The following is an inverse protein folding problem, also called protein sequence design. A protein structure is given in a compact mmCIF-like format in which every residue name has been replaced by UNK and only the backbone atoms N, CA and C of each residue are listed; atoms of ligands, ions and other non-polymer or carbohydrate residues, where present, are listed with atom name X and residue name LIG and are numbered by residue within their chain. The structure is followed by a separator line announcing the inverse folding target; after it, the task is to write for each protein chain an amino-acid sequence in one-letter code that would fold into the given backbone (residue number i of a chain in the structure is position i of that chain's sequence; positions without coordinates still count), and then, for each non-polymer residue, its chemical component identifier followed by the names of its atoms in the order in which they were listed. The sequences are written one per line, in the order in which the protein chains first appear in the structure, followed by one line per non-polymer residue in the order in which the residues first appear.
data_IF_854521679336
#
_entry.id   IF_854521679336
#
_cell.length_a   1.000
_cell.length_b   1.000
_cell.length_c   1.000
_cell.angle_alpha   90.00
_cell.angle_beta   90.00
_cell.angle_gamma   90.00
#
_symmetry.space_group_name_H-M   'P 1'
#
loop_
_entity.id
_entity.type
_entity.pdbx_description
1 polymer ?
#
# COMPACT_ATOMS: atom_id res chain seq x y z
N UNK A 1 2.80 16.50 -14.59
CA UNK A 1 3.99 16.12 -14.29
C UNK A 1 3.94 14.86 -13.94
N UNK A 2 4.84 13.65 -14.40
CA UNK A 2 5.32 12.60 -14.40
C UNK A 2 5.90 12.83 -13.14
N UNK A 3 5.41 11.71 -11.72
CA UNK A 3 5.91 11.26 -10.77
C UNK A 3 7.09 10.36 -11.38
N UNK A 4 8.23 10.31 -10.69
CA UNK A 4 9.16 9.23 -10.69
C UNK A 4 9.25 8.22 -9.76
N UNK A 5 9.70 6.98 -10.13
CA UNK A 5 9.96 5.85 -9.34
C UNK A 5 11.37 6.18 -8.18
N UNK A 6 10.72 6.07 -7.13
CA UNK A 6 12.06 6.51 -6.03
C UNK A 6 12.28 4.85 -5.09
N UNK A 7 13.26 4.54 -5.07
CA UNK A 7 13.58 3.54 -3.80
C UNK A 7 14.16 3.94 -2.87
N UNK A 8 13.58 3.61 -1.50
CA UNK A 8 14.62 4.05 -0.22
C UNK A 8 15.55 2.86 0.10
N UNK A 9 16.45 3.08 0.34
CA UNK A 9 17.67 1.63 0.72
C UNK A 9 18.16 2.48 1.58
N UNK A 10 18.70 2.08 3.10
CA UNK A 10 19.43 2.43 4.13
C UNK A 10 20.48 1.34 4.39
N UNK A 11 21.44 1.52 4.18
CA UNK A 11 22.83 0.80 4.47
C UNK A 11 23.41 0.40 5.52
N UNK A 12 23.25 1.84 6.49
CA UNK A 12 23.75 1.39 7.77
C UNK A 12 22.56 0.48 8.75
N UNK A 13 23.41 -0.59 9.54
CA UNK A 13 22.30 -1.37 10.20
C UNK A 13 21.75 -0.39 11.10
N UNK A 14 22.19 0.59 11.66
CA UNK A 14 21.54 1.11 12.80
C UNK A 14 20.26 1.39 12.84
N UNK A 15 21.06 2.61 11.27
CA UNK A 15 19.62 3.30 11.06
C UNK A 15 18.17 2.22 10.09
N UNK A 16 18.39 0.77 9.77
CA UNK A 16 17.59 0.19 9.23
C UNK A 16 17.15 -0.59 10.47
N UNK A 17 17.85 -0.86 11.71
CA UNK A 17 16.91 -0.65 13.35
C UNK A 17 16.17 0.40 13.43
N UNK A 18 16.45 1.21 13.34
CA UNK A 18 15.80 2.51 13.77
C UNK A 18 14.52 2.67 13.08
N UNK A 19 14.60 2.31 11.56
CA UNK A 19 13.49 2.46 10.42
C UNK A 19 12.49 1.12 11.22
N UNK A 20 12.93 -0.06 11.30
CA UNK A 20 12.13 -0.96 11.37
C UNK A 20 11.33 -0.82 12.84
N UNK A 21 12.18 -0.34 13.52
CA UNK A 21 11.21 0.22 14.89
C UNK A 21 10.05 1.40 14.66
N UNK A 22 10.81 2.36 14.01
CA UNK A 22 9.75 3.58 13.98
C UNK A 22 8.36 2.49 12.61
N UNK A 23 8.70 2.14 11.80
CA UNK A 23 7.41 1.47 11.03
C UNK A 23 6.44 0.44 11.85
N UNK A 24 7.18 -0.38 12.64
CA UNK A 24 6.29 -1.27 13.97
C UNK A 24 5.50 -0.44 14.35
N UNK A 25 6.27 0.61 15.04
CA UNK A 25 5.21 1.63 16.34
C UNK A 25 4.12 2.44 15.16
N UNK A 26 4.36 2.76 14.04
CA UNK A 26 3.40 3.28 13.24
C UNK A 26 2.38 2.57 12.86
N UNK A 27 2.85 0.82 12.74
CA UNK A 27 1.86 0.01 12.11
C UNK A 27 1.03 -0.36 13.04
N UNK A 28 1.50 -0.56 14.36
CA UNK A 28 0.53 -1.27 15.55
C UNK A 28 -0.35 -0.05 16.14
N UNK A 29 -0.15 1.18 16.07
CA UNK A 29 -0.91 2.60 16.19
C UNK A 29 -2.34 2.37 15.10
N UNK A 30 -1.53 2.09 13.73
CA UNK A 30 -2.85 2.12 12.63
C UNK A 30 -3.63 0.86 13.57
N UNK A 31 -2.98 -0.28 13.34
CA UNK A 31 -4.08 -1.25 13.91
C UNK A 31 -5.21 -1.06 15.26
N UNK A 32 -4.32 -0.29 15.92
CA UNK A 32 -5.01 -0.13 17.18
C UNK A 32 -6.21 1.04 17.18
N UNK A 33 -5.91 2.15 16.18
CA UNK A 33 -7.06 3.06 15.64
C UNK A 33 -7.60 2.43 15.21
N UNK A 34 -7.50 1.33 14.08
CA UNK A 34 -8.20 0.53 13.42
C UNK A 34 -9.66 0.00 14.03
N UNK A 35 -9.02 -0.86 14.91
CA UNK A 35 -9.70 -1.87 15.97
C UNK A 35 -10.81 -1.10 16.64
N UNK A 36 -10.17 0.08 17.00
CA UNK A 36 -10.95 1.11 17.65
C UNK A 36 -12.38 1.62 17.23
N UNK A 37 -12.01 1.96 15.85
CA UNK A 37 -12.96 2.68 14.73
C UNK A 37 -13.84 0.93 14.58
N UNK A 38 -13.62 0.19 13.89
CA UNK A 38 -14.72 -1.04 13.90
C UNK A 38 -15.13 -1.51 14.84
N UNK A 39 -14.68 -1.46 16.13
CA UNK A 39 -15.31 -1.72 17.45
C UNK A 39 -16.68 -0.60 17.70
N UNK A 40 -16.28 0.51 17.41
CA UNK A 40 -17.37 1.38 17.59
C UNK A 40 -18.55 1.43 16.92
N UNK A 41 -18.34 1.30 15.67
CA UNK A 41 -19.05 0.78 14.56
C UNK A 41 -20.14 -0.27 14.34
N UNK A 42 -19.34 -1.55 15.48
CA UNK A 42 -20.11 -2.90 15.36
C UNK A 42 -21.06 -2.37 16.22
N UNK A 43 -20.91 -1.24 17.44
CA UNK A 43 -22.02 -1.66 18.69
C UNK A 43 -23.03 -0.38 18.18
N UNK A 44 -23.18 -0.23 16.73
CA UNK A 44 -24.59 0.82 16.12
C UNK A 44 -25.66 0.14 15.72
N UNK A 45 -26.67 0.52 15.57
CA UNK A 45 -27.98 -0.21 14.91
C UNK A 45 -27.64 0.58 13.58
N UNK A 46 -27.81 -0.65 12.38
CA UNK A 46 -28.34 0.39 11.20
C UNK A 46 -29.52 1.15 10.88
N UNK A 47 -30.56 0.88 11.75
CA UNK A 47 -31.72 1.44 11.97
C UNK A 47 -31.69 2.99 12.16
N UNK A 48 -31.01 3.32 13.64
CA UNK A 48 -30.46 3.95 14.53
C UNK A 48 -29.79 4.97 14.10
N UNK A 49 -28.07 4.56 13.53
CA UNK A 49 -27.73 5.20 13.67
C UNK A 49 -26.76 5.25 12.50
N UNK A 50 -27.36 5.57 11.02
CA UNK A 50 -26.78 5.37 9.40
C UNK A 50 -25.80 6.25 9.37
N UNK A 51 -26.10 7.74 9.68
CA UNK A 51 -25.37 8.85 9.45
C UNK A 51 -23.77 8.52 10.35
N UNK A 52 -24.12 8.59 11.72
CA UNK A 52 -22.64 8.00 12.74
C UNK A 52 -22.12 6.21 11.79
N UNK A 53 -22.85 5.92 11.51
CA UNK A 53 -21.89 4.35 10.53
C UNK A 53 -21.55 4.70 9.43
N UNK A 54 -21.79 5.99 8.44
CA UNK A 54 -21.15 6.19 7.47
C UNK A 54 -20.23 7.32 7.90
N UNK A 55 -19.97 7.57 8.82
CA UNK A 55 -18.82 8.67 9.46
C UNK A 55 -17.36 7.92 10.02
N UNK A 56 -18.01 6.63 10.36
CA UNK A 56 -16.97 5.64 11.31
C UNK A 56 -16.84 4.90 9.83
N UNK A 57 -17.10 4.46 9.21
CA UNK A 57 -16.92 3.67 7.68
C UNK A 57 -16.04 4.57 6.54
N UNK A 58 -15.79 5.95 6.53
CA UNK A 58 -15.54 6.60 5.86
C UNK A 58 -14.20 7.06 6.66
N UNK A 59 -13.90 6.70 7.98
CA UNK A 59 -12.72 7.19 8.76
C UNK A 59 -11.59 5.68 8.41
N UNK A 60 -12.41 4.64 8.43
CA UNK A 60 -11.97 3.25 8.53
C UNK A 60 -10.88 3.25 7.27
N UNK A 61 -11.96 3.68 6.25
CA UNK A 61 -11.20 3.82 4.75
C UNK A 61 -10.49 4.65 4.56
N UNK A 62 -10.15 5.93 4.94
CA UNK A 62 -9.45 6.89 4.97
C UNK A 62 -8.36 6.48 5.71
N UNK A 63 -8.48 5.37 7.03
CA UNK A 63 -6.98 5.43 7.71
C UNK A 63 -6.15 4.19 6.63
N UNK A 64 -7.23 3.10 6.48
CA UNK A 64 -6.66 1.80 5.50
C UNK A 64 -6.16 2.53 4.19
N UNK A 65 -6.64 3.87 2.96
CA UNK A 65 -5.76 3.91 2.01
C UNK A 65 -5.10 4.97 3.05
N UNK A 66 -4.78 5.44 3.58
CA UNK A 66 -3.09 6.08 4.12
C UNK A 66 -2.16 4.86 4.44
N UNK A 67 -2.78 4.04 5.53
CA UNK A 67 -1.48 2.89 5.58
C UNK A 67 -1.60 2.04 4.18
N UNK A 68 -2.39 2.26 3.41
CA UNK A 68 -2.00 0.84 2.39
C UNK A 68 -1.12 1.90 1.08
N UNK A 69 -1.20 3.45 1.48
CA UNK A 69 -0.27 4.18 0.34
C UNK A 69 1.17 4.20 1.71
N UNK A 70 1.24 4.26 2.89
CA UNK A 70 2.63 4.30 3.53
C UNK A 70 4.01 3.39 3.36
N UNK A 71 4.80 4.28 3.19
CA UNK A 71 5.92 3.40 2.88
C UNK A 71 6.27 2.36 4.14
N UNK A 72 5.21 2.44 5.30
CA UNK A 72 5.50 1.15 6.16
C UNK A 72 4.92 -0.31 5.99
N UNK A 73 4.31 -0.12 4.96
CA UNK A 73 4.25 -1.78 5.27
C UNK A 73 4.22 -1.85 3.30
N UNK A 74 4.72 -2.87 2.86
CA UNK A 74 4.71 -3.45 1.27
C UNK A 74 3.17 -4.25 1.02
N UNK A 75 2.48 -3.22 -0.23
CA UNK A 75 1.62 -3.41 -0.55
C UNK A 75 1.30 -4.88 -1.07
N UNK A 76 2.36 -5.69 -1.09
CA UNK A 76 1.60 -7.38 -1.57
C UNK A 76 1.84 -8.25 -0.60
N UNK A 77 3.20 -7.91 0.13
CA UNK A 77 3.98 -9.03 1.43
C UNK A 77 3.36 -8.51 2.53
N UNK A 78 3.18 -7.64 2.66
CA UNK A 78 3.26 -6.86 4.34
C UNK A 78 4.44 -6.59 4.70
N UNK A 79 5.59 -7.06 4.12
CA UNK A 79 6.64 -6.34 4.44
C UNK A 79 7.03 -5.48 5.77
N UNK A 80 7.31 -4.94 6.78
CA UNK A 80 7.49 -4.18 7.04
C UNK A 80 9.19 -3.61 7.35
N UNK A 81 10.35 -4.01 7.19
CA UNK A 81 11.80 -4.20 7.55
C UNK A 81 12.72 -4.13 6.32
N UNK A 82 11.91 -4.64 4.89
CA UNK A 82 12.55 -4.30 3.57
C UNK A 82 12.43 -3.08 2.99
N UNK A 83 13.47 -2.59 2.03
CA UNK A 83 13.93 -1.42 1.60
C UNK A 83 12.67 -1.30 0.54
N UNK A 84 12.33 -0.52 0.51
CA UNK A 84 11.23 0.12 -0.28
C UNK A 84 11.02 0.85 -1.49
N UNK A 85 10.28 0.58 -3.16
CA UNK A 85 10.07 1.48 -3.88
C UNK A 85 8.44 1.86 -3.96
N UNK A 86 8.63 3.44 -4.19
CA UNK A 86 7.29 3.53 -4.49
C UNK A 86 6.98 3.75 -6.12
N UNK A 87 5.63 2.53 -6.33
CA UNK A 87 5.22 3.17 -7.55
C UNK A 87 4.25 4.43 -7.68
N UNK A 88 4.72 5.39 -8.83
CA UNK A 88 4.50 6.50 -9.16
C UNK A 88 2.99 6.79 -9.70
N UNK A 89 2.42 5.63 -10.27
CA UNK A 89 0.98 5.40 -10.59
C UNK A 89 0.44 4.98 -9.97
N UNK A 90 -0.25 4.20 -8.89
CA UNK A 90 -0.55 3.94 -7.54
C UNK A 90 0.06 4.71 -6.72
N UNK A 91 0.69 5.21 -6.40
CA UNK A 91 1.14 5.81 -5.12
C UNK A 91 1.10 5.51 -4.06
N UNK A 92 1.78 3.75 -3.86
CA UNK A 92 1.88 2.80 -3.08
C UNK A 92 3.11 2.67 -2.96
N UNK A 93 3.60 2.02 -2.02
CA UNK A 93 5.69 1.06 -1.83
C UNK A 93 5.49 -0.45 -1.79
N UNK A 94 6.05 -0.70 -1.65
CA UNK A 94 6.14 -1.99 -2.80
C UNK A 94 7.88 -2.39 -2.11
N UNK A 95 7.88 -3.86 -1.32
CA UNK A 95 9.48 -3.94 -1.00
C UNK A 95 10.22 -4.02 -2.39
N UNK A 96 10.85 -3.87 -2.49
CA UNK A 96 12.04 -3.88 -3.88
C UNK A 96 12.30 -5.02 -4.23
N UNK A 97 11.79 -6.50 -3.22
CA UNK A 97 11.59 -8.06 -4.22
C UNK A 97 10.40 -7.85 -4.72
N UNK A 98 9.41 -7.53 -4.24
CA UNK A 98 7.66 -7.45 -4.85
C UNK A 98 7.28 -6.53 -6.06
N UNK A 99 8.22 -5.38 -5.86
CA UNK A 99 8.32 -4.34 -7.05
C UNK A 99 8.85 -5.15 -8.20
N UNK A 100 9.75 -5.97 -7.70
CA UNK A 100 10.26 -6.57 -9.60
C UNK A 100 10.00 -7.63 -10.01
N UNK A 101 9.49 -8.53 -8.68
CA UNK A 101 9.17 -9.79 -9.03
C UNK A 101 7.41 -9.16 -10.15
N UNK A 102 6.94 -8.19 -9.77
CA UNK A 102 5.49 -7.75 -10.24
C UNK A 102 5.65 -6.96 -11.60
N UNK A 103 7.30 -6.39 -11.79
CA UNK A 103 7.53 -5.29 -12.58
C UNK A 103 7.94 -6.87 -14.29
N UNK A 104 8.42 -7.63 -13.80
CA UNK A 104 9.04 -8.94 -14.31
C UNK A 104 8.24 -9.38 -14.86
N UNK A 105 6.95 -10.13 -14.24
CA UNK A 105 5.96 -10.80 -14.65
C UNK A 105 4.85 -9.83 -15.84
N UNK A 106 4.84 -8.66 -15.80
CA UNK A 106 3.96 -7.47 -16.66
C UNK A 106 5.16 -7.77 -17.65
N UNK A 107 6.65 -7.57 -17.76
CA UNK A 107 7.47 -7.58 -18.68
C UNK A 107 7.22 -8.87 -19.69
N UNK A 108 7.21 -9.90 -18.95
CA UNK A 108 7.03 -11.01 -19.76
C UNK A 108 5.31 -11.45 -20.04
N UNK A 109 4.47 -11.12 -19.55
CA UNK A 109 3.08 -11.01 -20.17
C UNK A 109 3.55 -9.96 -21.25
N UNK A 110 3.67 -9.09 -21.43
CA UNK A 110 3.71 -7.90 -22.29
C UNK A 110 4.91 -8.54 -23.65
N UNK A 111 5.58 -9.74 -23.45
CA UNK A 111 6.32 -10.43 -24.36
C UNK A 111 5.59 -11.49 -25.12
N UNK A 112 4.92 -11.94 -24.50
CA UNK A 112 3.80 -13.42 -25.05
C UNK A 112 2.64 -12.48 -25.60
N UNK A 113 2.63 -11.25 -25.50
CA UNK A 113 1.36 -10.31 -26.41
C UNK A 113 0.22 -10.36 -25.49
N UNK A 114 0.33 -10.94 -24.30
CA UNK A 114 -0.99 -11.26 -23.25
C UNK A 114 -1.41 -10.14 -23.14
N UNK A 115 -1.24 -8.89 -22.78
CA UNK A 115 -1.57 -8.21 -22.10
C UNK A 115 -1.99 -6.87 -22.77
N UNK A 116 -2.49 -6.99 -24.63
CA UNK A 116 -3.07 -6.60 -25.55
C UNK A 116 -4.35 -7.53 -26.06
N UNK A 117 -4.38 -8.69 -25.65
CA UNK A 117 -5.25 -9.70 -26.03
C UNK A 117 -6.69 -9.57 -25.49
N UNK A 118 -7.04 -8.90 -24.72
CA UNK A 118 -8.19 -8.79 -24.01
C UNK A 118 -8.94 -7.40 -23.50
N UNK A 119 -8.17 -6.51 -24.42
CA UNK A 119 -8.58 -5.02 -24.31
C UNK A 119 -8.50 -4.32 -23.13
N UNK A 120 -7.99 -4.87 -22.00
CA UNK A 120 -7.56 -4.05 -20.69
C UNK A 120 -6.28 -3.55 -20.19
N UNK A 121 -5.44 -3.43 -21.33
CA UNK A 121 -3.96 -2.92 -21.30
C UNK A 121 -4.31 -1.66 -21.44
N UNK A 122 -4.87 -0.60 -19.89
CA UNK A 122 -4.17 0.66 -20.16
C UNK A 122 -2.82 0.96 -20.60
N UNK A 123 -2.42 1.50 -21.56
CA UNK A 123 -1.22 1.79 -22.04
C UNK A 123 -0.43 3.01 -20.90
N UNK A 124 -1.05 3.07 -19.75
CA UNK A 124 -0.69 3.78 -18.51
C UNK A 124 -0.30 3.13 -17.42
N UNK A 125 0.91 1.43 -17.41
CA UNK A 125 1.09 1.14 -17.11
C UNK A 125 2.68 1.98 -16.91
N UNK A 126 3.20 2.84 -16.69
CA UNK A 126 4.17 3.26 -16.10
C UNK A 126 5.27 2.63 -15.43
N UNK A 127 5.08 1.22 -15.29
CA UNK A 127 5.82 0.36 -14.75
C UNK A 127 6.65 -0.28 -16.29
N UNK A 128 6.62 0.15 -17.21
CA UNK A 128 7.55 -0.08 -18.04
C UNK A 128 7.97 1.15 -18.54
N UNK A 129 9.99 1.33 -18.41
CA UNK A 129 11.07 2.04 -18.82
C UNK A 129 10.28 2.80 -20.70
#
# INVERSE_FOLDING_TARGET
MKYKKRTITVKDPRLQRIRNSLRYIISETAIAESRKLIREESRLSLDHDKERISVLSDKIDKLDAAWKKSICTCSICGSRTSDMTRNPEGGSWYCVKCYQEHHDFYIEKARQGEIWKNGGGRASTGWFP
#
